data_IF_935287673790
#
_entry.id   IF_935287673790
#
_cell.length_a   1.000
_cell.length_b   1.000
_cell.length_c   1.000
_cell.angle_alpha   90.00
_cell.angle_beta   90.00
_cell.angle_gamma   90.00
#
_symmetry.space_group_name_H-M   'P 1'
#
loop_
_entity.id
_entity.type
_entity.pdbx_description
1 polymer ?
#
# COMPACT_ATOMS: atom_id res chain seq x y z
N UNK A 1 -2.45 2.49 -20.30
CA UNK A 1 -2.90 1.25 -19.18
C UNK A 1 -3.70 2.17 -18.34
N UNK A 2 -4.54 1.45 -18.11
CA UNK A 2 -5.60 1.67 -16.97
C UNK A 2 -5.34 1.04 -15.69
N UNK A 3 -4.95 1.74 -14.42
CA UNK A 3 -4.81 1.22 -13.13
C UNK A 3 -5.50 1.58 -11.96
N UNK A 4 -6.03 0.85 -11.22
CA UNK A 4 -7.00 0.96 -10.20
C UNK A 4 -5.83 1.16 -8.78
N UNK A 5 -5.59 2.31 -8.35
CA UNK A 5 -4.87 2.46 -6.64
C UNK A 5 -6.26 2.88 -5.61
N UNK A 6 -5.98 1.90 -4.41
CA UNK A 6 -7.42 1.66 -3.83
C UNK A 6 -6.53 1.82 -2.71
N UNK A 7 -7.57 2.87 -1.38
CA UNK A 7 -7.00 3.04 0.11
C UNK A 7 -5.84 4.32 -0.46
N UNK A 8 -5.86 4.83 -1.12
CA UNK A 8 -4.53 5.80 -2.15
C UNK A 8 -4.19 6.77 -1.30
N UNK A 9 -5.04 6.87 -0.14
CA UNK A 9 -4.05 8.15 0.85
C UNK A 9 -3.21 9.19 0.15
N UNK A 10 -1.97 9.28 0.57
CA UNK A 10 -1.55 10.74 -0.02
C UNK A 10 -0.44 10.04 -1.61
N UNK A 11 -1.02 8.36 -2.28
CA UNK A 11 -0.22 8.26 -3.27
C UNK A 11 1.15 8.34 -2.97
N UNK A 12 1.56 7.18 -2.10
CA UNK A 12 3.17 6.56 -1.60
C UNK A 12 3.35 6.05 -2.77
N UNK A 13 2.85 4.75 -2.95
CA UNK A 13 3.21 3.69 -3.68
C UNK A 13 3.16 4.40 -5.52
N UNK A 14 2.07 5.44 -5.52
CA UNK A 14 2.04 5.81 -6.84
C UNK A 14 2.93 7.27 -7.62
N UNK A 15 3.82 7.57 -6.53
CA UNK A 15 5.11 8.66 -6.68
C UNK A 15 5.50 8.35 -7.83
N UNK A 16 5.89 7.04 -8.18
CA UNK A 16 6.95 7.29 -9.21
C UNK A 16 6.73 6.05 -10.48
N UNK A 17 5.60 5.98 -10.76
CA UNK A 17 4.69 4.98 -11.69
C UNK A 17 5.33 5.68 -12.89
N UNK A 18 4.82 7.01 -13.37
CA UNK A 18 5.14 7.53 -14.58
C UNK A 18 6.62 7.50 -15.13
N UNK A 19 7.31 7.33 -14.30
CA UNK A 19 8.92 6.99 -14.61
C UNK A 19 8.90 6.15 -15.06
N UNK A 20 7.79 5.06 -14.65
CA UNK A 20 8.28 3.50 -15.19
C UNK A 20 7.68 3.22 -16.37
N UNK A 21 6.28 3.78 -16.56
CA UNK A 21 5.70 4.14 -17.74
C UNK A 21 4.86 5.35 -17.79
N UNK A 22 4.87 5.95 -18.95
CA UNK A 22 4.45 7.56 -18.70
C UNK A 22 2.89 7.51 -19.43
N UNK A 23 2.52 6.71 -19.95
CA UNK A 23 0.88 6.29 -20.82
C UNK A 23 0.16 5.35 -19.86
N UNK A 24 0.02 5.83 -18.82
CA UNK A 24 -1.34 5.47 -17.77
C UNK A 24 -2.10 6.44 -17.16
N UNK A 25 -3.10 5.26 -17.14
CA UNK A 25 -4.34 6.28 -16.39
C UNK A 25 -4.98 5.74 -15.10
N UNK A 26 -4.37 6.39 -13.99
CA UNK A 26 -4.95 5.84 -12.69
C UNK A 26 -5.87 6.45 -12.30
N UNK A 27 -6.97 5.81 -11.92
CA UNK A 27 -7.83 5.98 -10.95
C UNK A 27 -7.77 5.70 -9.70
N UNK A 28 -8.13 6.73 -8.35
CA UNK A 28 -7.42 6.62 -6.98
C UNK A 28 -8.70 6.53 -6.63
N UNK A 29 -9.42 5.61 -5.53
CA UNK A 29 -9.83 5.65 -3.94
C UNK A 29 -9.39 5.76 -2.97
N UNK A 30 -10.27 6.74 -2.72
CA UNK A 30 -10.29 7.05 -1.28
C UNK A 30 -11.26 7.37 -0.66
N UNK A 31 -11.22 7.27 0.84
CA UNK A 31 -13.10 7.40 1.72
C UNK A 31 -12.36 8.75 2.25
N UNK A 32 -11.67 9.21 2.55
CA UNK A 32 -11.38 10.25 3.41
C UNK A 32 -11.12 11.48 2.29
N UNK A 33 -12.34 12.81 2.40
CA UNK A 33 -12.10 13.62 1.31
C UNK A 33 -11.05 14.53 1.18
N UNK A 34 -11.05 14.50 2.38
CA UNK A 34 -9.07 15.57 2.63
C UNK A 34 -8.20 14.78 2.40
N UNK A 35 -7.80 13.70 2.02
CA UNK A 35 -7.08 13.17 1.72
C UNK A 35 -7.03 12.85 0.40
N UNK A 36 -8.03 12.63 -0.11
CA UNK A 36 -8.69 12.62 -1.54
C UNK A 36 -8.43 13.54 -2.33
N UNK A 37 -9.01 14.92 -1.89
CA UNK A 37 -8.33 16.13 -2.33
C UNK A 37 -7.02 16.95 -1.93
N UNK A 38 -5.79 16.09 -1.15
CA UNK A 38 -4.75 16.34 -1.25
C UNK A 38 -4.01 15.47 -2.10
N UNK A 39 -4.57 14.08 -2.84
CA UNK A 39 -3.96 13.50 -3.52
C UNK A 39 -4.41 13.90 -4.84
N UNK A 40 -5.78 14.82 -5.05
CA UNK A 40 -5.94 15.25 -6.21
C UNK A 40 -4.75 16.30 -6.64
N UNK A 41 -4.38 17.13 -5.60
CA UNK A 41 -3.46 17.83 -5.71
C UNK A 41 -2.23 17.84 -6.13
N UNK A 42 -1.06 16.70 -5.65
CA UNK A 42 -0.37 16.19 -5.81
C UNK A 42 -0.41 14.89 -6.97
N UNK A 43 -1.69 14.78 -7.66
CA UNK A 43 -1.53 13.69 -8.98
C UNK A 43 -2.44 14.62 -9.39
N UNK A 44 -2.46 15.83 -10.18
CA UNK A 44 -3.72 16.89 -11.13
C UNK A 44 -4.01 15.22 -11.87
N UNK A 45 -3.25 14.62 -12.87
CA UNK A 45 -3.80 13.95 -13.83
C UNK A 45 -4.54 12.74 -13.70
N UNK A 46 -4.63 12.19 -12.49
CA UNK A 46 -5.23 11.52 -11.93
C UNK A 46 -6.62 10.95 -11.90
N UNK A 47 -7.71 10.19 -11.88
CA UNK A 47 -9.44 10.19 -11.46
C UNK A 47 -9.29 9.91 -9.93
N UNK A 48 -9.30 11.15 -9.34
CA UNK A 48 -9.72 10.62 -8.02
C UNK A 48 -11.15 10.29 -7.45
N UNK A 49 -11.79 9.26 -6.84
CA UNK A 49 -13.13 8.71 -6.24
C UNK A 49 -13.48 8.95 -5.14
N UNK A 50 -13.97 9.46 -4.24
CA UNK A 50 -14.65 9.23 -2.91
C UNK A 50 -15.64 8.11 -2.90
N UNK A 51 -15.16 7.02 -2.03
CA UNK A 51 -16.23 5.90 -2.03
C UNK A 51 -15.04 4.64 -1.01
N UNK A 52 -16.00 4.00 -0.90
CA UNK A 52 -15.82 2.96 0.02
C UNK A 52 -14.80 1.80 -1.65
N UNK A 53 -13.31 1.71 -1.13
CA UNK A 53 -12.59 1.14 -2.00
C UNK A 53 -12.87 -0.23 -2.33
N UNK A 54 -13.46 -1.27 -1.19
CA UNK A 54 -14.13 -2.12 -1.15
C UNK A 54 -14.93 -2.56 -2.05
N UNK A 55 -15.69 -1.86 -2.15
CA UNK A 55 -17.08 -1.96 -2.79
C UNK A 55 -16.62 -1.29 -4.07
N UNK A 56 -15.91 -0.28 -4.52
CA UNK A 56 -15.56 -0.12 -6.11
C UNK A 56 -14.54 -1.14 -6.51
N UNK A 57 -13.53 -1.40 -5.97
CA UNK A 57 -13.08 -2.71 -6.29
C UNK A 57 -13.87 -3.65 -6.85
N UNK A 58 -15.02 -4.60 -6.39
CA UNK A 58 -16.01 -5.11 -6.78
C UNK A 58 -16.77 -4.90 -8.01
N UNK A 59 -17.16 -3.49 -8.15
CA UNK A 59 -18.16 -2.66 -9.14
C UNK A 59 -17.44 -2.78 -10.45
N UNK A 60 -15.94 -2.16 -10.70
CA UNK A 60 -15.33 -2.13 -11.55
C UNK A 60 -14.00 -2.27 -11.92
N UNK A 61 -13.74 -3.62 -11.05
CA UNK A 61 -12.25 -4.44 -10.96
C UNK A 61 -11.99 -4.89 -12.90
N UNK A 62 -12.99 -4.91 -13.55
CA UNK A 62 -12.57 -5.31 -14.98
C UNK A 62 -12.31 -4.24 -15.72
N UNK A 63 -12.25 -2.88 -15.37
CA UNK A 63 -12.07 -1.93 -16.52
C UNK A 63 -10.57 -1.76 -16.53
N UNK A 64 -9.82 -2.54 -15.40
CA UNK A 64 -8.30 -1.88 -15.46
C UNK A 64 -7.09 -3.46 -15.80
N UNK A 65 -6.48 -2.82 -16.00
CA UNK A 65 -4.96 -3.86 -16.47
C UNK A 65 -4.05 -4.16 -14.99
N UNK A 66 -3.83 -3.24 -14.33
CA UNK A 66 -3.50 -3.24 -12.93
C UNK A 66 -3.95 -2.78 -11.56
N UNK A 67 -3.83 -3.25 -10.73
CA UNK A 67 -4.49 -2.88 -9.08
C UNK A 67 -4.04 -3.26 -7.81
N UNK A 68 -3.41 -1.72 -7.48
CA UNK A 68 -2.90 -2.09 -6.13
C UNK A 68 -4.02 -2.10 -5.25
N UNK A 69 -4.14 -2.24 -4.36
CA UNK A 69 -4.76 -2.45 -2.96
C UNK A 69 -4.03 -2.48 -1.49
N UNK A 70 -4.43 -1.67 -0.77
CA UNK A 70 -3.57 -1.51 0.54
C UNK A 70 -4.96 -1.17 1.80
N UNK A 71 -5.03 -2.30 1.86
CA UNK A 71 -6.41 -2.24 3.01
C UNK A 71 -6.28 -1.87 4.46
N UNK A 72 -7.06 -1.24 5.14
CA UNK A 72 -6.33 -0.94 6.25
C UNK A 72 -5.94 -1.89 7.28
N UNK A 73 -4.80 -1.93 7.61
CA UNK A 73 -4.05 -2.44 9.15
C UNK A 73 -4.63 -2.32 10.21
N UNK A 74 -5.14 -1.83 10.93
CA UNK A 74 -5.12 -1.36 12.62
C UNK A 74 -5.61 -2.67 13.31
N UNK A 75 -6.51 -3.71 12.60
CA UNK A 75 -6.96 -5.10 13.07
C UNK A 75 -6.42 -6.05 13.03
N UNK A 76 -4.82 -6.15 12.14
CA UNK A 76 -4.25 -6.97 11.89
C UNK A 76 -3.22 -6.76 12.14
N UNK A 77 -2.71 -5.55 12.87
CA UNK A 77 -1.29 -5.15 13.51
C UNK A 77 -0.71 -5.26 14.21
N UNK A 78 0.51 -6.14 15.03
CA UNK A 78 1.15 -6.35 16.06
C UNK A 78 0.70 -5.40 16.80
N UNK A 79 0.64 -4.38 16.83
CA UNK A 79 0.91 -2.87 17.76
C UNK A 79 -1.01 -3.19 18.29
N UNK A 80 -1.33 -4.20 18.45
CA UNK A 80 -2.60 -3.88 18.57
C UNK A 80 -3.21 -4.89 19.89
N UNK A 81 -1.73 -6.34 20.01
CA UNK A 81 -1.56 -6.62 20.95
C UNK A 81 -0.83 -6.31 21.89
N UNK A 82 0.10 -5.60 21.39
CA UNK A 82 1.06 -5.17 22.73
C UNK A 82 0.24 -4.43 23.59
N UNK A 83 -1.17 -4.27 23.43
CA UNK A 83 -1.32 -3.02 24.54
C UNK A 83 -2.78 -4.19 24.95
N UNK A 84 -2.68 -5.82 25.34
CA UNK A 84 -3.40 -6.41 25.40
C UNK A 84 -4.11 -6.30 27.37
N UNK A 85 -2.84 -5.99 27.81
CA UNK A 85 -2.75 -6.14 29.59
C UNK A 85 -3.24 -4.87 29.87
N UNK A 86 -3.66 -4.02 28.79
CA UNK A 86 -4.25 -2.52 29.37
C UNK A 86 -5.59 -2.47 29.24
N UNK A 87 -6.19 -1.68 30.94
CA UNK A 87 -7.71 -1.74 30.91
C UNK A 87 -8.38 -1.17 29.82
N UNK A 88 -7.82 -0.05 29.00
CA UNK A 88 -8.59 0.74 27.43
C UNK A 88 -8.38 -0.67 26.68
N UNK A 89 -7.75 -1.79 26.35
CA UNK A 89 -7.99 -3.08 25.63
C UNK A 89 -9.50 -3.17 25.19
N UNK A 90 -9.64 -3.26 24.12
CA UNK A 90 -10.72 -3.64 23.53
C UNK A 90 -10.72 -4.56 21.98
N UNK A 91 -10.90 -6.01 22.21
CA UNK A 91 -10.62 -6.96 21.51
C UNK A 91 -11.78 -6.81 20.24
N UNK A 92 -10.86 -7.02 19.08
CA UNK A 92 -11.97 -6.75 17.39
C UNK A 92 -11.82 -7.86 16.72
N UNK A 93 -12.12 -8.52 15.75
CA UNK A 93 -12.18 -9.03 14.72
C UNK A 93 -10.79 -8.63 13.82
N UNK A 94 -10.27 -9.26 13.37
CA UNK A 94 -9.50 -8.92 11.89
C UNK A 94 -10.40 -8.75 10.69
N UNK A 95 -10.00 -7.54 10.51
CA UNK A 95 -11.31 -6.97 9.00
C UNK A 95 -10.38 -8.08 7.71
N UNK A 96 -11.83 -9.39 7.93
CA UNK A 96 -11.99 -10.29 6.56
C UNK A 96 -11.94 -9.69 5.37
N UNK A 97 -12.19 -8.46 5.22
CA UNK A 97 -12.07 -7.39 3.66
C UNK A 97 -10.80 -7.65 3.40
N UNK A 98 -9.88 -7.61 3.61
CA UNK A 98 -8.08 -7.92 3.13
C UNK A 98 -8.29 -9.83 2.34
N UNK A 99 -8.96 -10.68 3.12
CA UNK A 99 -8.85 -12.05 2.26
C UNK A 99 -9.81 -12.01 1.50
N UNK A 100 -10.87 -11.46 1.10
CA UNK A 100 -11.97 -11.44 0.67
C UNK A 100 -11.73 -10.70 -1.03
N UNK A 101 -10.90 -9.65 -0.68
CA UNK A 101 -10.01 -9.03 -2.25
C UNK A 101 -8.91 -10.00 -2.34
N UNK A 102 -8.04 -10.68 -1.45
CA UNK A 102 -6.98 -11.54 -2.17
C UNK A 102 -7.66 -12.64 -3.32
N UNK A 103 -8.97 -13.47 -2.33
CA UNK A 103 -9.43 -14.54 -3.07
C UNK A 103 -10.05 -13.96 -4.57
N UNK A 104 -10.43 -12.83 -3.96
CA UNK A 104 -11.57 -11.81 -5.38
C UNK A 104 -10.62 -11.98 -6.39
N UNK A 105 -9.46 -11.62 -6.07
CA UNK A 105 -8.72 -10.97 -7.12
C UNK A 105 -8.00 -12.18 -7.68
N UNK A 106 -7.42 -13.35 -6.91
CA UNK A 106 -6.47 -14.49 -7.76
C UNK A 106 -7.49 -14.99 -8.68
N UNK A 107 -9.02 -15.26 -8.32
CA UNK A 107 -10.32 -15.74 -9.33
C UNK A 107 -10.76 -15.16 -10.39
N UNK A 108 -10.91 -13.93 -10.36
CA UNK A 108 -11.67 -13.02 -11.22
C UNK A 108 -11.18 -11.79 -11.97
N UNK A 109 -9.58 -11.53 -11.14
CA UNK A 109 -9.10 -10.69 -12.05
C UNK A 109 -7.57 -10.91 -13.00
N UNK A 110 -7.91 -10.66 -14.36
CA UNK A 110 -7.21 -11.51 -15.38
C UNK A 110 -5.93 -10.56 -15.52
N UNK A 111 -6.03 -9.19 -15.14
CA UNK A 111 -4.55 -8.30 -14.97
C UNK A 111 -3.59 -8.57 -13.93
N UNK A 112 -2.91 -7.96 -13.53
CA UNK A 112 -1.49 -7.78 -12.31
C UNK A 112 -2.45 -7.20 -11.41
N UNK A 113 -1.67 -7.49 -10.33
CA UNK A 113 -2.39 -6.95 -8.90
C UNK A 113 -1.69 -7.26 -8.09
N UNK A 114 -1.74 -6.35 -6.33
CA UNK A 114 -0.70 -6.36 -5.69
C UNK A 114 -1.48 -6.11 -4.55
N UNK A 115 -1.38 -6.75 -3.65
CA UNK A 115 -2.72 -6.38 -2.08
C UNK A 115 -1.13 -6.19 -0.87
N UNK A 116 -1.22 -5.31 -0.53
CA UNK A 116 0.11 -5.11 0.59
C UNK A 116 -0.53 -4.14 1.79
N UNK A 117 -0.32 -5.33 3.17
CA UNK A 117 -0.42 -5.17 4.44
C UNK A 117 0.44 -5.18 5.49
N UNK A 118 0.29 -5.15 6.83
CA UNK A 118 0.92 -5.23 7.45
C UNK A 118 1.58 -6.96 7.84
N UNK A 119 2.55 -7.25 8.49
CA UNK A 119 2.54 -8.95 8.79
C UNK A 119 1.74 -8.23 10.34
N UNK A 120 0.67 -9.31 10.20
CA UNK A 120 -0.27 -9.47 11.45
C UNK A 120 0.37 -10.46 12.85
N UNK A 121 -0.51 -10.25 13.46
CA UNK A 121 -0.30 -10.99 14.96
C UNK A 121 -0.56 -12.34 15.06
N UNK A 122 -1.32 -13.06 14.12
CA UNK A 122 -1.64 -14.14 13.81
C UNK A 122 -1.04 -14.43 12.42
N UNK A 123 -0.87 -15.53 12.56
CA UNK A 123 -0.51 -16.88 10.99
C UNK A 123 -1.96 -16.05 10.05
N UNK A 124 -1.09 -15.53 8.94
CA UNK A 124 -1.97 -15.07 7.83
C UNK A 124 -2.73 -16.32 7.63
N UNK A 125 -3.89 -16.47 7.23
CA UNK A 125 -4.69 -17.69 6.42
C UNK A 125 -4.43 -17.98 4.58
N UNK A 126 -3.85 -16.66 4.01
CA UNK A 126 -3.49 -17.24 2.54
C UNK A 126 -2.04 -17.03 2.47
N UNK A 127 -1.14 -17.37 2.38
CA UNK A 127 0.38 -17.25 1.45
C UNK A 127 0.86 -16.06 1.02
N UNK A 128 1.83 -15.65 1.82
CA UNK A 128 2.01 -14.02 1.28
C UNK A 128 3.76 -14.27 1.28
N UNK A 129 3.77 -13.09 0.31
CA UNK A 129 5.27 -12.77 0.06
C UNK A 129 5.81 -12.02 0.89
N UNK A 130 6.47 -11.96 2.06
CA UNK A 130 6.95 -11.62 3.01
C UNK A 130 8.17 -10.59 2.43
N UNK A 131 7.92 -9.31 2.64
CA UNK A 131 9.32 -8.13 2.31
C UNK A 131 9.25 -7.29 3.20
N UNK A 132 10.37 -6.92 3.92
CA UNK A 132 9.93 -5.98 5.47
C UNK A 132 9.42 -6.05 6.08
N UNK A 133 9.10 -4.94 6.56
CA UNK A 133 7.72 -5.16 7.20
C UNK A 133 6.37 -5.39 6.61
N UNK A 134 6.15 -5.92 5.91
CA UNK A 134 4.76 -5.94 5.18
C UNK A 134 4.60 -7.43 3.84
N UNK A 135 3.37 -7.58 4.30
CA UNK A 135 3.13 -8.85 3.35
C UNK A 135 2.59 -8.49 2.11
N UNK A 136 2.56 -9.28 1.22
CA UNK A 136 2.37 -8.92 -0.45
C UNK A 136 1.83 -9.99 -1.13
N UNK A 137 0.47 -9.80 -1.14
CA UNK A 137 -0.56 -11.05 -2.05
C UNK A 137 0.05 -10.55 -3.86
N UNK A 138 0.44 -11.44 -4.70
CA UNK A 138 0.55 -11.27 -6.00
C UNK A 138 0.59 -12.06 -7.03
N UNK A 139 -0.05 -11.77 -8.09
CA UNK A 139 0.02 -13.16 -9.02
C UNK A 139 0.60 -13.19 -10.45
N UNK A 140 2.12 -12.17 -9.44
CA UNK A 140 3.10 -12.04 -10.10
C UNK A 140 4.97 -12.18 -8.89
N UNK A 141 5.80 -12.74 -9.57
CA UNK A 141 6.69 -12.79 -8.47
C UNK A 141 7.28 -11.63 -8.03
N UNK A 142 8.04 -11.82 -6.76
CA UNK A 142 8.51 -10.18 -6.63
C UNK A 142 10.03 -10.09 -6.26
N UNK A 143 10.79 -9.53 -6.30
CA UNK A 143 12.13 -9.31 -5.87
C UNK A 143 12.33 -9.63 -4.74
N UNK A 144 13.27 -10.90 -3.85
CA UNK A 144 13.91 -10.92 -2.73
C UNK A 144 13.86 -9.61 -1.66
N UNK A 145 14.34 -8.47 -2.52
CA UNK A 145 14.87 -6.78 -1.38
C UNK A 145 14.10 -6.11 -2.36
N UNK A 146 13.08 -5.45 -1.90
CA UNK A 146 12.17 -4.28 -2.23
C UNK A 146 12.70 -3.00 -1.34
N UNK A 147 12.90 -3.34 -0.11
CA UNK A 147 13.08 -2.11 0.99
C UNK A 147 14.02 -1.37 0.77
N UNK A 148 14.03 -0.02 1.13
CA UNK A 148 15.16 1.09 1.38
C UNK A 148 15.89 0.83 2.57
N UNK A 149 16.49 0.98 2.62
CA UNK A 149 17.87 0.80 3.76
C UNK A 149 17.58 2.09 5.08
N UNK A 150 17.32 2.80 4.24
CA UNK A 150 17.23 4.41 5.18
C UNK A 150 16.26 4.65 5.48
N UNK A 151 15.03 3.54 5.51
CA UNK A 151 13.79 3.13 5.91
C UNK A 151 13.30 2.86 7.55
N UNK A 152 15.03 2.14 7.55
CA UNK A 152 15.20 1.39 8.92
C UNK A 152 15.21 2.33 10.03
N UNK A 153 14.38 2.34 10.74
CA UNK A 153 14.49 3.12 12.39
C UNK A 153 13.64 4.36 12.43
N UNK A 154 13.17 4.97 11.39
CA UNK A 154 12.35 6.53 11.08
C UNK A 154 11.31 6.28 12.26
N UNK A 155 10.86 4.87 12.32
CA UNK A 155 9.23 5.07 13.00
C UNK A 155 9.78 4.61 14.54
N UNK A 156 10.15 5.66 15.07
CA UNK A 156 10.51 4.80 16.91
C UNK A 156 10.33 6.06 17.74
N UNK A 157 9.35 6.83 17.46
CA UNK A 157 8.57 7.90 18.61
C UNK A 157 7.16 8.90 17.39
N UNK A 158 6.30 9.64 18.63
CA UNK A 158 4.89 10.04 18.22
C UNK A 158 5.70 11.65 18.31
N UNK A 159 6.89 12.23 17.77
CA UNK A 159 7.67 13.09 17.79
C UNK A 159 7.29 13.95 16.72
N UNK A 160 7.52 15.16 16.61
CA UNK A 160 7.49 16.84 15.09
C UNK A 160 8.87 15.73 14.40
N UNK A 161 10.00 15.76 15.08
CA UNK A 161 11.21 15.25 14.69
C UNK A 161 10.90 13.56 13.41
N UNK A 162 9.70 12.78 14.32
CA UNK A 162 9.73 11.67 13.58
C UNK A 162 8.69 12.07 12.02
N UNK A 163 8.18 13.02 12.46
CA UNK A 163 7.19 13.40 11.27
C UNK A 163 7.63 14.01 10.21
N UNK A 164 8.49 15.24 10.58
CA UNK A 164 9.35 15.40 9.65
C UNK A 164 10.35 14.75 8.70
N UNK A 165 11.08 13.93 9.80
CA UNK A 165 11.81 12.60 8.76
C UNK A 165 10.85 11.56 7.80
N UNK A 166 9.81 11.24 8.19
CA UNK A 166 8.76 10.80 7.68
C UNK A 166 8.88 11.56 6.46
N UNK A 167 8.11 12.55 6.42
CA UNK A 167 8.15 13.74 5.23
C UNK A 167 9.11 13.53 3.76
N UNK A 168 10.27 14.10 4.38
CA UNK A 168 11.52 13.48 3.54
C UNK A 168 11.58 12.36 2.95
N UNK A 169 11.96 11.33 3.85
CA UNK A 169 11.16 9.72 3.60
C UNK A 169 10.60 9.63 2.54
N UNK A 170 9.14 10.16 2.14
CA UNK A 170 8.32 10.44 1.22
C UNK A 170 8.33 11.39 0.30
N UNK A 171 9.28 11.96 -0.03
CA UNK A 171 9.28 13.17 -0.68
C UNK A 171 8.03 14.39 -0.81
N UNK A 172 7.78 14.64 0.64
CA UNK A 172 6.47 14.89 1.10
C UNK A 172 6.86 16.47 1.71
N UNK A 173 6.84 17.39 1.26
CA UNK A 173 6.32 18.74 2.03
C UNK A 173 5.53 18.83 3.22
N UNK A 174 6.32 19.40 4.26
CA UNK A 174 5.59 19.56 5.64
C UNK A 174 4.19 20.23 5.45
N UNK A 175 4.67 21.50 5.19
CA UNK A 175 3.27 22.38 4.84
C UNK A 175 1.97 21.42 3.72
N UNK A 176 2.58 20.81 2.80
CA UNK A 176 1.37 19.98 2.38
C UNK A 176 0.67 18.88 3.06
N UNK A 177 1.51 18.46 4.13
CA UNK A 177 0.67 17.63 4.92
C UNK A 177 0.24 18.73 6.03
N UNK A 178 0.66 19.56 6.59
CA UNK A 178 -0.15 20.20 6.92
C UNK A 178 -1.94 20.92 7.01
N UNK A 179 -1.76 20.75 5.28
CA UNK A 179 -3.18 21.86 5.08
C UNK A 179 -4.20 20.66 5.03
N UNK A 180 -4.14 19.22 5.66
CA UNK A 180 -5.08 18.38 5.52
C UNK A 180 -6.06 18.90 7.26
N UNK A 181 -6.88 18.87 6.90
CA UNK A 181 -8.21 19.15 7.94
C UNK A 181 -9.21 18.68 7.89
N UNK A 182 -8.78 17.25 8.10
CA UNK A 182 -9.83 16.08 7.97
C UNK A 182 -9.35 15.54 9.91
N UNK A 183 -10.06 14.28 10.30
CA UNK A 183 -10.07 13.56 11.15
C UNK A 183 -8.95 12.85 11.32
N UNK A 184 -8.07 12.40 10.53
CA UNK A 184 -7.04 11.47 10.54
C UNK A 184 -5.77 12.73 11.41
N UNK A 185 -4.75 11.89 12.32
CA UNK A 185 -3.60 12.00 12.68
C UNK A 185 -2.87 12.65 11.40
N UNK A 186 -2.43 13.70 11.30
CA UNK A 186 -0.75 13.43 10.52
C UNK A 186 0.02 12.57 10.26
N UNK A 187 0.34 12.27 12.09
CA UNK A 187 1.27 11.09 11.90
C UNK A 187 0.90 9.84 11.83
N UNK A 188 -0.29 9.18 11.77
CA UNK A 188 -1.29 8.07 10.99
C UNK A 188 -0.60 8.20 9.60
N UNK A 189 -1.56 9.48 8.71
CA UNK A 189 -1.35 9.78 7.71
C UNK A 189 0.11 9.44 6.60
N UNK A 190 0.92 10.24 7.43
CA UNK A 190 2.54 10.13 6.82
C UNK A 190 3.23 8.09 7.09
N UNK A 191 2.91 7.81 7.71
CA UNK A 191 3.30 6.32 8.70
C UNK A 191 2.73 5.45 7.59
N UNK A 192 1.13 5.70 7.35
CA UNK A 192 0.47 4.37 6.18
C UNK A 192 0.69 4.82 5.26
N UNK A 193 1.84 5.14 4.25
CA UNK A 193 2.22 5.65 2.85
C UNK A 193 3.37 4.54 2.78
N UNK A 194 3.23 4.00 1.65
CA UNK A 194 3.52 3.07 0.94
C UNK A 194 5.03 3.59 0.20
N UNK A 195 6.46 3.04 0.95
CA UNK A 195 7.33 3.70 0.26
C UNK A 195 7.55 3.83 -1.65
N UNK A 196 7.45 4.82 -2.06
CA UNK A 196 7.19 5.41 -3.30
C UNK A 196 8.65 4.48 -3.79
N UNK A 197 9.40 4.04 -3.10
CA UNK A 197 10.52 3.12 -4.35
C UNK A 197 10.41 1.69 -4.27
N UNK A 198 9.56 1.08 -3.20
CA UNK A 198 8.82 -0.13 -3.08
C UNK A 198 7.73 0.10 -4.20
N UNK A 199 7.06 0.74 -4.73
CA UNK A 199 5.51 1.00 -5.55
C UNK A 199 6.60 1.16 -6.92
N UNK A 200 8.12 1.67 -6.84
CA UNK A 200 8.10 1.79 -8.29
C UNK A 200 8.85 0.48 -8.44
N UNK A 201 9.12 -0.45 -8.12
CA UNK A 201 9.68 -1.57 -8.15
C UNK A 201 8.77 -2.46 -8.21
N UNK A 202 7.70 -2.89 -7.40
CA UNK A 202 6.47 -3.75 -7.50
C UNK A 202 5.88 -3.24 -9.02
N UNK A 203 5.80 -2.08 -9.60
CA UNK A 203 4.89 -1.86 -10.72
C UNK A 203 6.06 -1.85 -12.07
N UNK A 204 7.66 -1.85 -11.77
CA UNK A 204 8.49 -2.35 -12.98
C UNK A 204 8.61 -3.82 -13.03
N UNK A 205 8.18 -5.12 -11.99
CA UNK A 205 8.14 -6.26 -11.70
C UNK A 205 6.52 -6.42 -12.49
N UNK A 206 5.71 -6.04 -12.26
CA UNK A 206 4.34 -6.32 -12.53
C UNK A 206 4.47 -5.85 -14.15
N UNK A 207 4.91 -4.80 -14.29
CA UNK A 207 5.51 -5.04 -16.04
C UNK A 207 6.69 -6.04 -16.75
N UNK A 208 7.22 -6.58 -15.99
CA UNK A 208 8.15 -7.46 -16.22
C UNK A 208 9.22 -6.71 -16.75
N UNK A 209 9.45 -5.31 -16.65
CA UNK A 209 10.85 -5.05 -16.80
C UNK A 209 12.55 -4.92 -16.18
N UNK A 210 11.63 -5.82 -14.66
CA UNK A 210 12.67 -6.20 -13.39
C UNK A 210 12.33 -7.95 -13.79
N UNK A 211 13.37 -8.21 -14.21
CA UNK A 211 13.32 -10.05 -14.78
C UNK A 211 14.12 -10.16 -13.69
N UNK A 212 13.54 -11.41 -12.60
CA UNK A 212 14.06 -12.13 -11.39
C UNK A 212 14.97 -12.91 -11.78
N UNK A 213 16.13 -12.33 -10.86
CA UNK A 213 17.05 -13.18 -10.95
C UNK A 213 16.75 -14.74 -10.45
N UNK A 214 16.17 -15.62 -10.77
CA UNK A 214 15.72 -16.53 -10.35
C UNK A 214 17.28 -17.31 -10.09
N UNK A 215 17.25 -18.22 -9.37
CA UNK A 215 18.48 -18.89 -8.69
C UNK A 215 18.49 -20.20 -10.32
N UNK A 216 19.68 -20.12 -10.18
CA UNK A 216 20.31 -21.25 -10.77
C UNK A 216 19.57 -22.59 -10.33
N UNK A 217 18.28 -23.42 -10.71
CA UNK A 217 18.16 -24.75 -9.89
C UNK A 217 19.22 -25.34 -10.28
N UNK A 218 20.20 -25.61 -9.43
CA UNK A 218 21.10 -26.33 -9.71
C UNK A 218 20.34 -28.06 -9.26
N UNK A 219 20.58 -28.71 -10.56
CA UNK A 219 19.72 -29.93 -10.84
C UNK A 219 20.53 -30.80 -9.93
N UNK A 220 20.31 -31.16 -8.81
CA UNK A 220 21.23 -32.18 -8.04
C UNK A 220 20.43 -33.75 -8.82
N UNK A 221 21.28 -34.21 -9.23
CA UNK A 221 21.14 -35.43 -9.62
C UNK A 221 20.54 -36.32 -8.64
#
# INVERSE_FOLDING_TARGET
>A
MKILNLYACLGGNRYKWNEVKSDIEVTAVEWDEELARLYQERFPNDKVIVADAHKYLLDNYKEFDFIWSSPPCPTHSKVRVTQKNKDFYIPKYPDMSLYQQIIFLNEHFKGKYVIENVIPYYQPLIHAKKRGRHLYWTNFNLPSEIDRKEGKGIMCGQTNDEVDKLCEFHNIKRAFLNSYKGKQSKTKIIRNLVDYEVGKIIFETALGIIKNQNHKQTKLF
#
